data_IF_047693630759
#
_entry.id   IF_047693630759
#
_cell.length_a   1.000
_cell.length_b   1.000
_cell.length_c   1.000
_cell.angle_alpha   90.00
_cell.angle_beta   90.00
_cell.angle_gamma   90.00
#
_symmetry.space_group_name_H-M   'P 1'
#
loop_
_entity.id
_entity.type
_entity.pdbx_description
1 polymer ?
#
# COMPACT_ATOMS: atom_id res chain seq x y z
N UNK A 1 -30.68 17.15 -13.52
CA UNK A 1 -31.44 17.98 -13.05
C UNK A 1 -31.92 19.11 -14.30
N UNK A 2 -32.89 19.05 -14.50
CA UNK A 2 -33.53 20.32 -15.67
C UNK A 2 -32.48 21.73 -16.01
N UNK A 3 -31.56 22.09 -14.68
CA UNK A 3 -31.38 23.44 -15.15
C UNK A 3 -29.62 23.58 -14.77
N UNK A 4 -28.66 22.68 -14.09
CA UNK A 4 -27.53 22.53 -13.67
C UNK A 4 -26.88 21.93 -14.70
N UNK A 5 -25.56 22.55 -14.13
CA UNK A 5 -24.42 22.62 -15.73
C UNK A 5 -23.95 20.95 -14.79
N UNK A 6 -22.91 20.34 -15.42
CA UNK A 6 -22.45 18.82 -15.10
C UNK A 6 -21.27 19.05 -14.35
N UNK A 7 -20.55 20.30 -14.66
CA UNK A 7 -19.33 20.53 -13.51
C UNK A 7 -20.34 21.32 -12.07
N UNK A 8 -20.49 22.02 -12.18
CA UNK A 8 -20.97 22.48 -10.58
C UNK A 8 -21.83 21.15 -9.91
N UNK A 9 -22.27 19.84 -10.11
CA UNK A 9 -22.45 18.76 -9.55
C UNK A 9 -21.49 18.35 -8.83
N UNK A 10 -21.54 17.84 -7.31
CA UNK A 10 -20.86 17.11 -6.57
C UNK A 10 -20.51 15.49 -7.20
N UNK A 11 -19.90 15.01 -6.89
CA UNK A 11 -19.21 13.40 -7.06
C UNK A 11 -20.60 12.49 -6.83
N UNK A 12 -21.52 13.08 -5.74
CA UNK A 12 -22.36 12.26 -5.34
C UNK A 12 -23.34 12.31 -6.05
N UNK A 13 -23.67 13.42 -6.66
CA UNK A 13 -24.81 13.62 -7.56
C UNK A 13 -24.75 13.65 -8.83
N UNK A 14 -23.48 13.55 -9.49
CA UNK A 14 -23.05 13.22 -10.75
C UNK A 14 -23.25 11.42 -11.19
N UNK A 15 -22.79 11.02 -10.41
CA UNK A 15 -23.10 9.38 -10.04
C UNK A 15 -24.67 9.10 -9.92
N UNK A 16 -25.49 9.61 -9.17
CA UNK A 16 -26.42 9.54 -9.24
C UNK A 16 -27.40 9.88 -10.47
N UNK A 17 -27.16 10.54 -10.90
CA UNK A 17 -28.00 11.13 -12.61
C UNK A 17 -27.07 10.25 -13.48
N UNK A 18 -26.26 9.50 -13.59
CA UNK A 18 -25.81 8.49 -14.33
C UNK A 18 -24.53 9.25 -15.03
N UNK A 19 -24.13 9.93 -14.71
CA UNK A 19 -22.73 10.85 -15.54
C UNK A 19 -21.11 10.50 -15.08
N UNK A 20 -20.70 10.38 -15.92
CA UNK A 20 -19.46 9.92 -15.75
C UNK A 20 -18.14 11.03 -15.31
N UNK A 21 -17.87 11.06 -14.33
CA UNK A 21 -16.47 11.84 -14.59
C UNK A 21 -15.41 11.79 -15.13
N UNK A 22 -14.75 13.47 -15.38
CA UNK A 22 -13.66 12.98 -16.47
C UNK A 22 -12.79 14.07 -15.89
N UNK A 23 -11.12 13.87 -16.08
CA UNK A 23 -10.37 14.50 -15.47
C UNK A 23 -9.71 14.08 -14.47
N UNK A 24 -9.15 14.91 -13.80
CA UNK A 24 -7.76 14.28 -12.68
C UNK A 24 -8.47 14.12 -11.55
N UNK A 25 -9.35 14.78 -11.43
CA UNK A 25 -9.92 14.71 -9.71
C UNK A 25 -10.83 13.23 -9.97
N UNK A 26 -11.19 12.45 -10.89
CA UNK A 26 -11.90 10.78 -11.09
C UNK A 26 -11.27 9.94 -9.41
N UNK A 27 -10.03 10.53 -9.62
CA UNK A 27 -9.32 9.06 -8.98
C UNK A 27 -8.44 9.97 -7.87
N UNK A 28 -9.28 10.83 -7.51
CA UNK A 28 -8.98 11.62 -6.27
C UNK A 28 -9.60 10.83 -4.86
N UNK A 29 -9.00 10.31 -4.42
CA UNK A 29 -9.35 9.83 -2.63
C UNK A 29 -8.97 10.89 -1.67
N UNK A 30 -9.96 11.84 -1.03
CA UNK A 30 -9.89 12.64 0.21
C UNK A 30 -8.79 11.50 1.47
N UNK A 31 -8.03 12.07 2.29
CA UNK A 31 -7.47 12.21 3.42
C UNK A 31 -6.51 10.87 3.29
N UNK A 32 -6.63 10.41 2.21
CA UNK A 32 -5.37 9.26 1.82
C UNK A 32 -3.69 9.14 2.46
N UNK A 33 -4.01 11.22 2.51
CA UNK A 33 -2.32 11.10 2.87
C UNK A 33 -2.29 11.06 4.54
N UNK A 34 -3.35 11.91 5.02
CA UNK A 34 -3.27 11.89 6.34
C UNK A 34 -3.36 10.27 7.05
N UNK A 35 -4.62 9.38 6.70
CA UNK A 35 -4.36 7.90 7.22
C UNK A 35 -3.43 7.81 7.49
N UNK A 36 -2.52 7.68 5.71
CA UNK A 36 -1.20 6.88 5.81
C UNK A 36 -0.28 7.31 6.76
N UNK A 37 0.00 8.68 6.95
CA UNK A 37 1.42 8.88 8.08
C UNK A 37 0.54 8.43 9.42
N UNK A 38 -0.46 8.44 9.56
CA UNK A 38 -1.61 7.42 11.06
C UNK A 38 -0.90 6.11 11.08
N UNK A 39 -1.23 5.31 9.95
CA UNK A 39 -1.20 4.17 9.88
C UNK A 39 0.61 3.89 10.03
N UNK A 40 1.65 5.04 9.93
CA UNK A 40 3.13 4.26 9.46
C UNK A 40 3.31 5.21 11.22
N UNK A 41 2.98 6.01 11.50
CA UNK A 41 3.67 6.67 12.72
C UNK A 41 3.04 5.49 14.01
N UNK A 42 1.75 5.48 13.66
CA UNK A 42 1.33 4.35 14.64
C UNK A 42 2.05 3.22 14.80
N UNK A 43 2.11 2.47 13.44
CA UNK A 43 3.11 0.99 13.70
C UNK A 43 3.91 1.04 13.91
N UNK A 44 4.68 2.17 13.88
CA UNK A 44 6.37 2.50 13.99
C UNK A 44 6.09 2.27 15.66
N UNK A 45 5.93 3.40 16.41
CA UNK A 45 5.48 3.66 17.68
C UNK A 45 4.95 2.55 18.55
N UNK A 46 3.98 2.19 18.38
CA UNK A 46 3.00 0.21 18.78
C UNK A 46 4.27 -1.01 18.84
N UNK A 47 5.23 -0.97 17.45
CA UNK A 47 5.72 -1.88 17.35
C UNK A 47 7.65 -1.61 18.52
N UNK A 48 7.70 -0.63 18.74
CA UNK A 48 8.61 0.06 19.47
C UNK A 48 8.41 -0.21 20.78
N UNK A 49 6.97 0.37 21.35
CA UNK A 49 6.47 0.24 22.58
C UNK A 49 6.16 -1.46 23.04
N UNK A 50 5.74 -2.18 22.44
CA UNK A 50 5.89 -3.74 22.26
C UNK A 50 7.18 -3.98 22.39
N UNK A 51 8.15 -3.59 22.13
CA UNK A 51 9.47 -4.03 21.88
C UNK A 51 10.09 -3.60 23.23
N UNK A 52 9.56 -2.76 23.65
CA UNK A 52 10.12 -2.00 25.21
C UNK A 52 9.54 -2.65 26.56
N UNK A 53 8.15 -3.01 25.63
CA UNK A 53 7.63 -3.93 27.05
C UNK A 53 8.64 -4.75 27.58
N UNK A 54 9.34 -5.80 26.95
CA UNK A 54 10.15 -6.63 27.46
C UNK A 54 11.05 -6.43 28.66
N UNK A 55 11.34 -4.75 28.64
CA UNK A 55 12.25 -4.64 30.06
C UNK A 55 11.36 -3.95 31.31
N UNK A 56 9.77 -4.12 30.75
CA UNK A 56 9.02 -3.82 32.05
C UNK A 56 9.09 -4.43 32.69
N UNK A 57 8.25 -4.04 33.92
CA UNK A 57 8.09 -4.85 35.08
C UNK A 57 6.82 -5.57 35.34
N UNK A 58 5.92 -4.99 34.58
CA UNK A 58 4.63 -5.03 34.56
C UNK A 58 4.84 -6.47 33.89
N UNK A 59 3.88 -7.33 34.24
CA UNK A 59 3.88 -8.76 33.87
C UNK A 59 4.66 -9.71 33.93
N UNK A 60 4.14 -11.44 33.68
CA UNK A 60 5.12 -12.51 34.22
C UNK A 60 6.19 -12.55 33.32
N UNK A 61 7.20 -13.08 33.43
CA UNK A 61 8.70 -13.49 32.33
C UNK A 61 8.01 -13.78 30.89
N UNK A 62 7.58 -15.28 31.30
CA UNK A 62 6.67 -15.66 29.76
C UNK A 62 6.17 -14.81 28.93
N UNK A 63 4.84 -14.12 29.84
CA UNK A 63 3.85 -13.03 28.38
C UNK A 63 4.86 -11.86 28.32
N UNK A 64 5.78 -11.52 28.62
CA UNK A 64 6.70 -10.55 28.55
C UNK A 64 7.23 -10.91 27.25
N UNK A 65 7.99 -12.32 27.16
CA UNK A 65 8.85 -12.76 26.20
C UNK A 65 8.02 -12.86 25.02
N UNK A 66 6.69 -13.35 24.73
CA UNK A 66 5.92 -14.01 23.42
C UNK A 66 5.61 -12.32 23.26
N UNK A 67 5.11 -11.71 23.77
CA UNK A 67 4.49 -10.26 23.33
C UNK A 67 5.79 -9.25 22.38
N UNK A 68 6.92 -9.87 23.01
CA UNK A 68 8.30 -9.16 22.43
C UNK A 68 8.50 -9.52 21.46
N UNK A 69 8.53 -11.29 21.34
CA UNK A 69 8.95 -11.95 20.12
C UNK A 69 7.98 -11.67 19.09
N UNK A 70 6.91 -11.41 19.33
CA UNK A 70 5.69 -11.33 18.15
C UNK A 70 5.05 -9.80 17.89
N UNK A 71 6.20 -8.95 18.45
CA UNK A 71 5.49 -7.94 18.79
C UNK A 71 4.95 -6.65 17.30
N UNK A 72 6.45 -7.21 16.18
CA UNK A 72 6.09 -6.39 14.84
C UNK A 72 4.98 -7.30 14.83
N UNK A 73 4.38 -8.41 14.31
CA UNK A 73 3.76 -9.36 13.91
C UNK A 73 2.17 -8.61 14.52
N UNK A 74 1.98 -8.42 15.65
CA UNK A 74 0.91 -7.82 16.48
C UNK A 74 0.82 -6.48 15.86
N UNK A 75 1.31 -5.57 16.08
CA UNK A 75 1.40 -4.31 15.48
C UNK A 75 0.98 -4.06 13.99
N UNK A 76 1.80 -5.37 13.01
CA UNK A 76 1.01 -4.91 11.80
C UNK A 76 -0.61 -5.35 11.83
N UNK A 77 -1.06 -6.57 12.48
CA UNK A 77 -2.03 -7.05 12.87
C UNK A 77 -3.36 -5.66 13.10
N UNK A 78 -2.85 -4.82 14.03
CA UNK A 78 -3.72 -3.99 14.87
C UNK A 78 -3.75 -3.41 13.89
N UNK A 79 -2.81 -2.68 13.30
CA UNK A 79 -3.41 -1.46 12.09
C UNK A 79 -3.50 -2.22 10.64
N UNK A 80 -3.61 -2.92 10.15
CA UNK A 80 -4.74 -3.50 9.64
C UNK A 80 -5.89 -3.80 9.85
N UNK A 81 -6.26 -4.42 11.33
CA UNK A 81 -7.37 -4.20 11.61
C UNK A 81 -8.28 -2.35 11.67
N UNK A 82 -7.05 -1.59 11.92
CA UNK A 82 -7.48 -0.30 12.12
C UNK A 82 -8.07 -0.06 10.75
N UNK A 83 -7.11 -0.16 9.52
CA UNK A 83 -7.35 0.31 8.14
C UNK A 83 -8.61 -0.22 7.31
N UNK A 84 -9.08 -1.58 8.00
CA UNK A 84 -9.90 -2.33 7.63
C UNK A 84 -11.44 -1.56 8.29
N UNK A 85 -11.32 -0.90 9.84
CA UNK A 85 -12.68 -0.19 10.71
C UNK A 85 -12.61 1.32 9.56
N UNK A 86 -11.67 1.77 9.13
CA UNK A 86 -11.38 3.30 8.81
C UNK A 86 -11.93 3.25 7.67
N UNK A 87 -12.26 2.18 6.57
CA UNK A 87 -12.63 2.21 5.25
C UNK A 87 -11.97 2.81 4.23
N UNK A 88 -11.02 3.45 4.25
CA UNK A 88 -10.16 4.45 3.20
C UNK A 88 -9.11 3.78 2.47
N UNK A 89 -9.16 3.77 1.13
CA UNK A 89 -8.92 3.07 0.10
C UNK A 89 -7.22 3.69 0.24
N UNK A 90 -6.64 2.75 1.30
CA UNK A 90 -5.55 2.82 1.29
C UNK A 90 -4.37 2.10 -0.19
N UNK A 91 -3.19 2.32 -0.50
CA UNK A 91 -3.05 1.56 -1.33
C UNK A 91 -2.26 0.33 -0.31
N UNK A 92 -2.88 -0.66 -1.08
CA UNK A 92 -2.54 -2.10 -0.11
C UNK A 92 -1.39 -2.94 -1.57
N UNK A 93 -0.91 -3.82 -0.39
CA UNK A 93 0.26 -4.66 -1.56
C UNK A 93 -1.16 -5.99 -2.32
N UNK A 94 -0.65 -5.59 -3.52
CA UNK A 94 -1.21 -5.68 -4.77
C UNK A 94 -0.69 -7.15 -5.03
N UNK A 95 -0.60 -8.34 -5.15
CA UNK A 95 -0.17 -9.92 -5.11
C UNK A 95 -0.84 -10.42 -7.03
N UNK A 96 0.23 -10.70 -7.44
CA UNK A 96 -0.31 -11.25 -8.62
C UNK A 96 -1.04 -12.22 -8.37
N UNK A 97 -1.91 -13.28 -9.01
CA UNK A 97 -2.91 -14.82 -8.24
C UNK A 97 -1.62 -15.55 -9.35
N UNK A 98 -0.82 -15.07 -10.54
CA UNK A 98 0.01 -16.26 -11.87
C UNK A 98 1.08 -15.38 -11.18
N UNK A 99 2.38 -16.76 -11.33
CA UNK A 99 3.48 -16.30 -11.75
C UNK A 99 3.87 -15.87 -12.97
N UNK A 100 3.94 -14.33 -13.71
CA UNK A 100 3.96 -13.89 -14.88
C UNK A 100 5.10 -13.58 -14.84
N UNK A 101 5.92 -13.44 -16.35
CA UNK A 101 7.28 -12.59 -16.69
C UNK A 101 6.71 -11.26 -16.44
N UNK A 102 7.24 -10.39 -15.92
CA UNK A 102 6.98 -8.86 -15.83
C UNK A 102 6.33 -7.98 -16.97
N UNK A 103 6.43 -8.61 -18.47
CA UNK A 103 5.81 -8.19 -19.43
C UNK A 103 5.47 -9.38 -20.33
N UNK A 104 4.40 -9.57 -20.68
CA UNK A 104 3.43 -10.14 -21.27
C UNK A 104 4.18 -10.71 -23.14
N UNK A 105 5.24 -9.35 -23.41
CA UNK A 105 5.84 -9.80 -24.69
C UNK A 105 7.20 -10.71 -24.46
N UNK A 106 7.51 -10.81 -23.23
CA UNK A 106 8.66 -11.82 -22.67
C UNK A 106 9.02 -12.88 -22.01
N UNK A 107 9.69 -13.69 -22.58
CA UNK A 107 9.35 -14.98 -22.26
C UNK A 107 10.46 -14.88 -21.11
N UNK A 108 10.46 -16.12 -20.21
CA UNK A 108 11.12 -16.11 -18.97
C UNK A 108 12.68 -16.23 -19.36
N UNK A 109 13.10 -16.86 -20.27
CA UNK A 109 14.32 -16.75 -20.60
C UNK A 109 14.60 -15.47 -21.95
N UNK A 110 16.11 -15.33 -21.18
CA UNK A 110 16.08 -13.54 -21.69
C UNK A 110 17.14 -14.01 -22.81
N UNK A 111 17.46 -13.67 -24.37
CA UNK A 111 18.62 -14.02 -25.08
C UNK A 111 19.58 -12.86 -24.73
N UNK A 112 20.97 -13.75 -24.54
CA UNK A 112 21.84 -12.75 -23.84
C UNK A 112 22.49 -11.95 -25.05
N UNK A 113 22.09 -11.91 -26.42
CA UNK A 113 22.37 -10.98 -27.67
C UNK A 113 20.90 -10.57 -28.46
N UNK A 114 21.41 -9.81 -28.97
CA UNK A 114 20.08 -9.39 -30.20
C UNK A 114 18.93 -8.41 -30.13
N UNK A 115 18.36 -7.85 -28.71
CA UNK A 115 18.04 -7.19 -28.35
C UNK A 115 18.73 -5.13 -28.07
N UNK A 116 19.85 -5.38 -28.03
CA UNK A 116 20.52 -4.29 -27.26
C UNK A 116 21.54 -3.91 -28.48
N UNK A 117 21.83 -2.10 -28.37
CA UNK A 117 23.03 -2.25 -29.35
C UNK A 117 24.65 -2.99 -28.21
N UNK A 118 25.24 -2.84 -28.95
CA UNK A 118 26.35 -3.60 -28.81
C UNK A 118 27.28 -2.99 -27.22
N UNK A 119 27.46 -1.66 -27.06
CA UNK A 119 27.80 -1.37 -25.91
C UNK A 119 27.08 -1.42 -24.64
N UNK A 120 26.27 -1.88 -24.78
CA UNK A 120 25.57 -1.99 -23.32
C UNK A 120 25.30 -3.47 -22.62
N UNK A 121 26.26 -4.66 -23.47
CA UNK A 121 26.66 -5.91 -23.26
C UNK A 121 28.17 -5.11 -22.53
N UNK A 122 28.92 -4.43 -23.09
CA UNK A 122 30.14 -4.11 -21.99
C UNK A 122 29.90 -3.33 -20.57
N UNK A 123 28.92 -2.76 -20.87
CA UNK A 123 28.86 -1.71 -19.60
C UNK A 123 27.78 -2.27 -18.95
N UNK A 124 26.95 -3.40 -18.85
CA UNK A 124 26.62 -3.58 -18.41
C UNK A 124 26.89 -5.19 -17.11
N UNK A 125 28.43 -5.00 -17.65
CA UNK A 125 29.89 -5.62 -16.79
C UNK A 125 29.55 -4.72 -15.45
N UNK A 126 29.66 -3.68 -15.02
CA UNK A 126 29.83 -2.61 -14.21
C UNK A 126 27.80 -2.93 -13.55
N UNK A 127 28.08 -3.28 -12.11
CA UNK A 127 26.60 -3.36 -11.52
C UNK A 127 26.13 -1.85 -11.63
#
# INVERSE_FOLDING_TARGET
>A
PLNATWSSLSKKECLKYGGELVGKACKYVPDITLISFILFLGTYTTSMMLKKFKTSPFFPTWVRKLISDFAIILAILIFCGVDMLVGVDTPKLIVPTEFKPTSPNRGWFVPPFGGNPWWVYVVSALP
#
